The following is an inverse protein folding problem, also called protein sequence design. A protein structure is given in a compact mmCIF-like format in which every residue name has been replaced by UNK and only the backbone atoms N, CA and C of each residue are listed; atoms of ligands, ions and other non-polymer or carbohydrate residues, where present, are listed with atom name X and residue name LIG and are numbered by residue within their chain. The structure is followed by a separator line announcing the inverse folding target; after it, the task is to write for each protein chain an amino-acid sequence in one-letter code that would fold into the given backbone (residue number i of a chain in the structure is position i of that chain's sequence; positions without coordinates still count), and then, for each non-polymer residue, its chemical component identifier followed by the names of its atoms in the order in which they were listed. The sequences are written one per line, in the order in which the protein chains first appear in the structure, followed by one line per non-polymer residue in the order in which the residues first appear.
data_IF_668691682824
#
_entry.id   IF_668691682824
#
_cell.length_a   1.000
_cell.length_b   1.000
_cell.length_c   1.000
_cell.angle_alpha   90.00
_cell.angle_beta   90.00
_cell.angle_gamma   90.00
#
_symmetry.space_group_name_H-M   'P 1'
#
loop_
_entity.id
_entity.type
_entity.pdbx_description
1 polymer ?
#
# COMPACT_ATOMS: atom_id res chain seq x y z
N UNK A 1 21.32 30.96 7.76
CA UNK A 1 22.26 29.73 8.11
C UNK A 1 21.79 28.94 8.89
N UNK A 2 20.45 28.41 9.66
CA UNK A 2 19.73 27.17 9.93
C UNK A 2 19.22 26.19 8.87
N UNK A 3 18.74 27.17 7.91
CA UNK A 3 18.73 26.26 6.67
C UNK A 3 19.83 26.09 5.63
N UNK A 4 21.23 26.44 6.09
CA UNK A 4 22.43 25.43 5.65
C UNK A 4 22.78 24.51 5.85
N UNK A 5 22.61 24.77 8.09
CA UNK A 5 22.95 23.10 8.93
C UNK A 5 22.32 22.37 8.96
N UNK A 6 20.79 22.68 8.33
CA UNK A 6 20.31 21.30 8.06
C UNK A 6 20.54 20.53 6.80
N UNK A 7 21.09 21.06 5.39
CA UNK A 7 21.36 20.22 4.41
C UNK A 7 22.86 19.20 4.54
N UNK A 8 23.61 19.85 6.03
CA UNK A 8 24.84 18.83 6.11
C UNK A 8 24.71 17.82 7.33
N UNK A 9 23.37 17.93 7.62
CA UNK A 9 23.54 16.67 9.20
C UNK A 9 23.25 15.33 7.88
N UNK A 10 24.17 14.61 8.59
CA UNK A 10 24.44 12.83 8.05
C UNK A 10 23.23 12.07 8.77
N UNK A 11 22.15 12.59 9.28
CA UNK A 11 20.85 11.73 9.40
C UNK A 11 20.09 12.58 10.01
N UNK A 12 18.77 12.80 9.35
CA UNK A 12 17.62 14.12 9.68
C UNK A 12 16.87 12.60 10.58
N UNK A 13 16.84 12.90 11.94
CA UNK A 13 16.20 12.22 11.93
C UNK A 13 14.54 12.34 12.85
N UNK A 14 13.52 12.21 12.76
CA UNK A 14 12.45 12.54 13.06
C UNK A 14 11.35 11.27 13.65
N UNK A 15 10.68 11.83 14.69
CA UNK A 15 9.70 10.96 15.09
C UNK A 15 8.04 11.50 15.42
N UNK A 16 7.08 10.50 15.06
CA UNK A 16 6.07 11.02 15.14
C UNK A 16 4.80 9.90 15.65
N UNK A 17 4.35 10.60 16.40
CA UNK A 17 3.34 9.48 17.29
C UNK A 17 2.07 9.92 17.75
N UNK A 18 1.34 9.61 18.02
CA UNK A 18 -0.31 9.97 18.47
C UNK A 18 -1.18 9.17 18.49
N UNK A 19 -2.41 9.32 19.06
CA UNK A 19 -3.86 8.41 18.77
C UNK A 19 -4.36 8.69 17.76
N UNK A 20 -5.16 7.14 17.50
CA UNK A 20 -5.86 7.41 16.13
C UNK A 20 -7.20 6.55 16.55
N UNK A 21 -8.00 7.07 15.92
CA UNK A 21 -9.18 6.22 15.54
C UNK A 21 -9.74 5.30 14.14
N UNK A 22 -10.19 4.41 13.79
CA UNK A 22 -10.56 3.59 12.91
C UNK A 22 -11.97 2.96 13.07
N UNK A 23 -12.53 2.43 12.15
CA UNK A 23 -13.48 1.56 11.89
C UNK A 23 -13.01 -0.02 12.48
N UNK A 24 -12.12 -0.79 11.97
CA UNK A 24 -11.37 -1.56 12.40
C UNK A 24 -9.86 -1.90 13.41
N UNK A 25 -9.62 -0.62 14.06
CA UNK A 25 -8.24 -1.15 14.80
C UNK A 25 -9.09 0.07 16.30
N UNK A 26 -10.47 0.62 15.93
CA UNK A 26 -10.77 0.89 17.09
C UNK A 26 -9.63 2.48 17.80
N UNK A 27 -9.65 2.54 19.18
CA UNK A 27 -8.63 3.62 19.44
C UNK A 27 -7.37 2.94 19.54
N UNK A 28 -5.99 3.52 18.91
CA UNK A 28 -4.78 2.97 18.94
C UNK A 28 -4.24 4.06 19.07
N UNK A 29 -2.76 3.81 19.32
CA UNK A 29 -1.55 4.88 19.10
C UNK A 29 0.01 4.45 18.30
N UNK A 30 -0.17 5.03 17.47
CA UNK A 30 0.79 4.73 16.37
C UNK A 30 2.00 5.52 16.68
N UNK A 31 3.43 4.77 15.82
CA UNK A 31 4.29 5.60 16.00
C UNK A 31 5.31 5.25 14.82
N UNK A 32 5.72 6.34 14.32
CA UNK A 32 6.81 6.00 13.09
C UNK A 32 8.13 7.46 13.63
N UNK A 33 9.68 6.69 13.24
CA UNK A 33 10.58 7.12 13.39
C UNK A 33 11.07 7.01 12.48
N UNK A 34 11.69 7.97 11.76
CA UNK A 34 12.27 7.98 10.50
C UNK A 34 12.89 9.11 10.01
N UNK A 35 14.42 8.19 9.63
CA UNK A 35 15.30 8.90 9.36
C UNK A 35 15.78 9.19 7.37
N UNK A 36 16.39 10.30 7.68
CA UNK A 36 16.60 10.86 6.25
C UNK A 36 18.28 10.85 6.13
N UNK A 37 18.42 10.39 4.88
CA UNK A 37 20.14 10.73 4.83
C UNK A 37 20.06 10.39 3.25
N UNK A 38 21.82 10.73 2.95
CA UNK A 38 21.98 10.94 1.67
C UNK A 38 23.42 9.96 1.36
N UNK A 39 23.32 9.42 0.10
CA UNK A 39 24.87 8.32 -0.13
C UNK A 39 25.80 9.34 -0.76
N UNK A 40 25.29 10.43 -1.36
CA UNK A 40 26.52 10.89 -1.75
C UNK A 40 25.71 12.65 -1.47
N UNK A 41 26.83 13.46 -0.67
CA UNK A 41 26.18 14.88 -0.46
C UNK A 41 27.05 15.78 -1.06
N UNK A 42 27.69 15.02 -2.35
CA UNK A 42 27.93 15.96 -3.21
C UNK A 42 26.64 16.33 -4.41
N UNK A 43 26.18 15.45 -4.64
CA UNK A 43 25.18 15.36 -5.37
C UNK A 43 23.77 15.55 -4.91
N UNK A 44 23.50 17.37 -5.02
CA UNK A 44 22.43 18.15 -4.65
C UNK A 44 21.36 17.78 -5.29
N UNK A 45 21.02 17.05 -6.23
CA UNK A 45 19.66 16.23 -7.04
C UNK A 45 19.40 15.02 -6.27
N UNK A 46 20.38 14.29 -6.17
CA UNK A 46 20.05 13.04 -5.54
C UNK A 46 19.19 13.62 -4.28
N UNK A 47 17.55 13.09 -4.63
CA UNK A 47 16.98 12.81 -3.60
C UNK A 47 17.67 12.06 -2.20
N UNK A 48 17.16 12.66 -0.84
CA UNK A 48 17.27 11.73 0.43
C UNK A 48 16.88 10.32 0.34
N UNK A 49 17.56 9.26 0.66
CA UNK A 49 17.57 7.89 0.94
C UNK A 49 16.68 8.21 2.67
N UNK A 50 16.07 7.18 2.90
CA UNK A 50 15.04 7.39 4.28
C UNK A 50 14.73 5.50 4.72
N UNK A 51 14.70 5.42 5.53
CA UNK A 51 14.56 4.17 6.44
C UNK A 51 13.57 5.08 7.65
N UNK A 52 12.81 3.81 7.90
CA UNK A 52 11.52 4.01 8.71
C UNK A 52 10.98 3.04 9.89
N UNK A 53 11.06 2.93 10.90
CA UNK A 53 10.31 1.98 11.99
C UNK A 53 9.01 2.54 11.93
N UNK A 54 7.64 2.03 12.18
CA UNK A 54 6.57 2.31 12.58
C UNK A 54 6.45 1.21 13.45
N UNK A 55 5.23 1.44 14.12
CA UNK A 55 4.40 0.71 15.22
C UNK A 55 3.34 1.29 15.37
N UNK A 56 2.31 0.28 16.16
CA UNK A 56 0.60 0.97 15.88
C UNK A 56 0.90 -0.60 17.32
N UNK A 57 -0.34 0.11 18.01
CA UNK A 57 -1.12 -0.74 19.36
C UNK A 57 -2.27 -0.60 19.80
N UNK A 58 -3.55 -1.24 19.36
CA UNK A 58 -4.93 -0.92 19.34
C UNK A 58 -5.54 -1.32 20.90
N UNK A 59 -6.45 -0.66 20.85
CA UNK A 59 -7.58 -1.11 22.49
C UNK A 59 -8.50 -2.43 22.06
N UNK A 60 -8.44 -3.47 20.62
CA UNK A 60 -8.69 -4.56 20.33
C UNK A 60 -8.13 -5.46 20.55
N UNK A 61 -6.80 -5.34 20.46
CA UNK A 61 -5.60 -5.71 20.22
C UNK A 61 -5.03 -6.76 18.84
N UNK A 62 -5.06 -4.82 18.04
CA UNK A 62 -4.40 -5.17 17.11
C UNK A 62 -2.47 -4.71 17.50
N UNK A 63 -1.39 -5.37 17.22
CA UNK A 63 -0.34 -4.23 17.09
C UNK A 63 -0.02 -4.64 15.70
N UNK A 64 1.21 -3.55 15.62
CA UNK A 64 1.62 -3.77 13.72
C UNK A 64 3.61 -3.29 14.75
N UNK A 65 4.23 -4.05 14.01
CA UNK A 65 5.29 -3.63 13.96
C UNK A 65 6.19 -3.59 12.65
N UNK A 66 7.09 -2.58 12.10
CA UNK A 66 7.61 -2.83 10.64
C UNK A 66 8.57 -1.84 10.62
N UNK A 67 9.86 -2.06 8.92
CA UNK A 67 10.63 -1.56 8.93
C UNK A 67 10.53 -1.16 7.05
N UNK A 68 10.53 -0.18 6.72
CA UNK A 68 10.37 0.65 5.30
C UNK A 68 11.61 1.48 5.19
N UNK A 69 12.01 1.00 3.93
CA UNK A 69 13.12 2.45 3.40
C UNK A 69 13.11 2.00 1.73
N UNK A 70 13.95 3.42 1.28
CA UNK A 70 14.89 3.45 0.09
C UNK A 70 15.80 3.59 0.32
N UNK A 71 16.83 2.82 0.10
CA UNK A 71 17.74 3.07 -0.14
C UNK A 71 18.51 3.70 -1.92
N UNK A 72 18.69 4.85 -1.87
CA UNK A 72 19.51 5.87 -2.89
C UNK A 72 20.86 5.52 -3.43
N UNK A 73 20.99 4.80 -4.62
CA UNK A 73 22.62 4.76 -4.35
C UNK A 73 22.98 6.31 -5.61
N UNK A 74 24.61 6.49 -5.24
CA UNK A 74 25.09 7.56 -5.86
C UNK A 74 24.45 7.70 -7.19
N UNK A 75 24.14 8.44 -7.94
CA UNK A 75 24.01 8.94 -9.21
C UNK A 75 22.24 8.63 -9.46
N UNK A 76 21.77 8.33 -8.99
CA UNK A 76 20.32 7.14 -8.81
C UNK A 76 20.48 6.17 -9.46
N UNK A 77 21.49 5.76 -9.80
CA UNK A 77 21.88 4.83 -10.84
C UNK A 77 20.66 3.47 -10.44
N UNK A 78 20.66 2.94 -8.61
CA UNK A 78 20.21 2.02 -8.13
C UNK A 78 19.03 2.33 -6.81
N UNK A 79 18.30 1.98 -7.10
CA UNK A 79 17.42 2.15 -5.71
C UNK A 79 16.90 0.46 -5.33
N UNK A 80 17.26 0.23 -4.02
CA UNK A 80 16.63 -0.49 -3.20
C UNK A 80 15.80 -0.47 -1.90
N UNK A 81 14.49 -1.15 -2.32
CA UNK A 81 13.25 -0.82 -1.26
C UNK A 81 12.94 -1.52 -0.83
N UNK A 82 13.01 -1.70 0.27
CA UNK A 82 12.58 -2.67 1.46
C UNK A 82 11.02 -2.37 2.28
N UNK A 83 10.37 -3.78 2.75
CA UNK A 83 9.44 -3.43 3.17
C UNK A 83 9.36 -4.42 4.67
N UNK A 84 9.08 -4.77 5.83
CA UNK A 84 9.73 -6.19 6.49
C UNK A 84 8.33 -5.32 7.66
N UNK A 85 7.25 -6.68 7.61
CA UNK A 85 6.46 -6.25 8.91
C UNK A 85 5.84 -7.25 9.40
N UNK A 86 5.36 -7.16 10.56
CA UNK A 86 4.36 -7.80 11.44
C UNK A 86 3.29 -7.62 12.06
N UNK A 87 2.08 -8.72 11.96
CA UNK A 87 1.03 -7.77 13.04
C UNK A 87 0.43 -8.87 13.29
N UNK A 88 -0.24 -8.55 14.54
CA UNK A 88 -1.72 -9.30 15.12
C UNK A 88 -2.53 -8.65 15.23
N UNK A 89 -3.73 -9.13 14.27
CA UNK A 89 -5.45 -8.46 14.47
C UNK A 89 -6.77 -9.40 14.76
N UNK A 90 -7.26 -9.03 15.54
CA UNK A 90 -8.79 -9.55 14.82
C UNK A 90 -9.24 -8.83 13.85
N UNK A 91 -9.80 -9.66 13.03
CA UNK A 91 -9.76 -9.52 11.47
C UNK A 91 -11.37 -10.57 11.33
N UNK A 92 -12.09 -10.02 10.41
CA UNK A 92 -13.37 -9.94 9.89
C UNK A 92 -13.20 -10.36 8.53
N UNK A 93 -14.02 -11.55 8.53
CA UNK A 93 -14.06 -12.63 6.79
C UNK A 93 -15.81 -12.74 6.26
N UNK A 94 -15.36 -12.63 5.16
CA UNK A 94 -17.29 -13.06 4.47
C UNK A 94 -16.86 -14.48 3.50
N UNK A 95 -15.80 -14.29 3.50
CA UNK A 95 -15.66 -15.50 2.34
C UNK A 95 -15.19 -15.02 1.09
N UNK A 96 -14.80 -15.60 -0.22
CA UNK A 96 -14.28 -15.66 -1.49
C UNK A 96 -15.78 -15.16 -2.21
N UNK A 97 -15.65 -14.32 -3.10
CA UNK A 97 -16.56 -13.27 -4.00
C UNK A 97 -17.61 -12.35 -3.43
N UNK A 98 -18.01 -11.70 -4.95
CA UNK A 98 -18.59 -10.62 -4.54
C UNK A 98 -19.97 -11.00 -3.73
N UNK A 99 -20.58 -12.07 -3.74
CA UNK A 99 -22.26 -12.62 -3.40
C UNK A 99 -21.70 -12.71 -1.98
N UNK A 100 -20.62 -13.41 -1.67
CA UNK A 100 -20.51 -13.84 -0.55
C UNK A 100 -20.20 -12.26 0.66
N UNK A 101 -19.55 -11.37 -0.10
CA UNK A 101 -18.93 -9.81 0.72
C UNK A 101 -20.35 -9.27 0.56
N UNK A 102 -20.52 -9.27 -0.27
CA UNK A 102 -22.44 -8.66 -0.29
C UNK A 102 -23.34 -9.34 0.75
N UNK A 103 -22.91 -10.47 1.36
CA UNK A 103 -24.07 -11.03 2.35
C UNK A 103 -23.49 -10.79 3.84
N UNK A 104 -24.18 -9.92 4.68
CA UNK A 104 -23.76 -9.72 5.88
C UNK A 104 -23.79 -10.88 6.92
N UNK A 105 -24.59 -11.57 6.63
CA UNK A 105 -24.79 -12.79 7.89
C UNK A 105 -23.48 -13.72 7.49
N UNK A 106 -22.64 -13.43 6.43
CA UNK A 106 -21.24 -14.34 6.41
C UNK A 106 -20.07 -13.52 7.47
N UNK A 107 -20.14 -12.65 7.61
CA UNK A 107 -19.77 -11.59 8.59
C UNK A 107 -19.07 -12.69 9.68
N UNK A 108 -17.59 -12.79 9.68
CA UNK A 108 -17.24 -14.35 10.38
C UNK A 108 -15.97 -13.56 11.37
N UNK A 109 -15.61 -13.60 13.09
CA UNK A 109 -15.08 -12.84 13.42
C UNK A 109 -13.38 -14.47 13.40
N UNK A 110 -12.18 -13.86 13.28
CA UNK A 110 -11.00 -14.75 13.54
C UNK A 110 -9.30 -13.57 13.77
N UNK A 111 -8.63 -14.90 13.79
CA UNK A 111 -7.63 -13.97 14.33
C UNK A 111 -6.48 -14.18 13.38
N UNK A 112 -5.83 -13.50 12.91
CA UNK A 112 -4.99 -13.04 11.83
C UNK A 112 -3.59 -12.61 12.27
N UNK A 113 -2.18 -13.35 11.78
CA UNK A 113 -1.15 -13.13 12.53
C UNK A 113 -0.63 -12.85 11.00
N UNK A 114 -0.10 -12.27 10.64
CA UNK A 114 1.10 -12.02 9.13
C UNK A 114 1.89 -11.90 9.27
N UNK A 115 3.02 -11.84 9.03
CA UNK A 115 4.45 -11.30 8.53
C UNK A 115 5.22 -11.70 7.25
N UNK A 116 5.61 -10.15 6.52
CA UNK A 116 6.01 -10.06 5.15
C UNK A 116 7.40 -9.72 4.99
N UNK A 117 7.86 -10.25 4.46
CA UNK A 117 9.48 -9.45 3.94
C UNK A 117 9.50 -8.86 2.18
N UNK A 118 9.49 -7.76 2.29
CA UNK A 118 9.31 -7.42 0.34
C UNK A 118 10.70 -6.80 -0.21
N UNK A 119 11.41 -6.99 -0.65
CA UNK A 119 12.92 -6.43 -1.33
C UNK A 119 12.39 -6.47 -3.02
N UNK A 120 13.17 -5.28 -3.13
CA UNK A 120 13.27 -5.01 -4.92
C UNK A 120 14.19 -4.67 -5.20
N UNK A 121 14.99 -4.62 -5.94
CA UNK A 121 16.32 -4.15 -6.68
C UNK A 121 16.42 -3.33 -7.71
N UNK A 122 16.03 -2.14 -8.13
CA UNK A 122 15.52 -1.34 -9.32
C UNK A 122 17.25 -0.80 -9.79
N UNK A 123 17.20 -0.81 -11.36
CA UNK A 123 17.90 -0.53 -11.86
C UNK A 123 17.41 1.01 -12.82
N UNK A 124 18.16 2.20 -13.07
CA UNK A 124 17.75 3.16 -13.63
C UNK A 124 17.70 3.12 -15.25
N UNK A 125 17.20 2.89 -15.85
CA UNK A 125 17.36 2.99 -17.60
C UNK A 125 16.88 4.15 -18.35
N UNK A 126 16.31 5.01 -17.81
CA UNK A 126 15.82 5.99 -17.76
C UNK A 126 15.88 6.98 -17.17
N UNK A 127 15.42 8.32 -17.38
CA UNK A 127 14.81 9.40 -16.52
C UNK A 127 13.59 9.12 -15.90
N UNK A 128 13.32 8.67 -15.17
CA UNK A 128 12.25 8.10 -14.06
C UNK A 128 11.69 6.89 -14.25
N UNK A 129 12.20 6.25 -15.18
CA UNK A 129 12.35 5.08 -15.35
C UNK A 129 13.49 3.79 -14.51
N UNK A 130 12.97 2.80 -13.95
CA UNK A 130 13.39 2.05 -13.16
C UNK A 130 12.83 0.37 -13.23
N UNK A 131 13.22 -0.59 -13.40
CA UNK A 131 12.81 -1.59 -13.74
C UNK A 131 13.83 -2.69 -12.95
N UNK A 132 13.39 -3.90 -12.07
CA UNK A 132 14.50 -4.84 -11.41
C UNK A 132 14.26 -5.72 -10.64
N UNK A 133 14.60 -6.85 -10.35
CA UNK A 133 13.85 -7.78 -9.54
C UNK A 133 13.45 -7.95 -7.93
N UNK A 134 12.44 -8.64 -7.91
CA UNK A 134 11.60 -8.41 -6.09
C UNK A 134 11.40 -9.62 -6.07
N UNK A 135 11.66 -9.72 -4.55
CA UNK A 135 11.43 -11.64 -3.97
C UNK A 135 10.82 -10.79 -2.30
N UNK A 136 9.68 -11.79 -2.34
CA UNK A 136 8.36 -11.64 -1.42
C UNK A 136 8.09 -13.09 -0.24
N UNK A 137 8.52 -12.75 0.43
CA UNK A 137 8.20 -13.65 1.45
C UNK A 137 7.06 -13.47 2.96
N UNK A 138 6.11 -14.16 2.63
CA UNK A 138 4.91 -14.28 3.30
C UNK A 138 4.75 -15.26 4.53
N UNK A 139 4.17 -15.03 5.22
CA UNK A 139 3.48 -16.21 6.26
C UNK A 139 2.41 -15.36 6.95
N UNK A 140 1.65 -16.00 6.81
CA UNK A 140 -0.06 -15.57 7.20
C UNK A 140 -0.76 -16.92 8.06
N UNK A 141 -0.89 -16.66 9.01
CA UNK A 141 -1.64 -17.99 9.88
C UNK A 141 -3.09 -17.31 10.44
N UNK A 142 -4.01 -17.45 10.14
CA UNK A 142 -5.55 -17.56 10.47
C UNK A 142 -6.03 -18.26 11.86
N UNK A 143 -6.75 -17.76 12.64
CA UNK A 143 -7.06 -18.80 13.57
C UNK A 143 -7.85 -18.32 14.38
N UNK A 144 -8.98 -19.27 15.17
CA UNK A 144 -10.21 -19.04 16.16
C UNK A 144 -11.35 -18.80 14.91
N UNK A 145 -11.61 -19.38 13.91
CA UNK A 145 -12.30 -19.28 12.92
C UNK A 145 -13.75 -19.61 13.54
N UNK A 146 -14.75 -18.34 13.54
CA UNK A 146 -16.05 -18.50 13.85
C UNK A 146 -16.62 -19.21 12.88
N UNK A 147 -16.55 -18.84 11.31
CA UNK A 147 -17.02 -19.91 10.49
C UNK A 147 -16.11 -20.28 9.57
N UNK A 148 -15.62 -21.45 10.02
CA UNK A 148 -14.55 -22.21 9.13
C UNK A 148 -15.25 -22.35 7.43
N UNK A 149 -16.17 -22.69 7.24
CA UNK A 149 -16.59 -23.36 6.23
C UNK A 149 -16.39 -21.97 4.65
N UNK A 150 -16.45 -20.77 5.58
CA UNK A 150 -16.00 -20.11 4.18
C UNK A 150 -14.74 -19.85 4.04
N UNK A 151 -13.87 -20.72 4.64
CA UNK A 151 -12.48 -20.73 3.91
C UNK A 151 -12.41 -22.24 3.04
N UNK A 152 -13.48 -22.94 2.59
CA UNK A 152 -13.53 -23.71 1.71
C UNK A 152 -12.84 -24.80 1.83
N UNK A 153 -12.42 -25.15 3.00
CA UNK A 153 -11.21 -26.06 3.20
C UNK A 153 -9.48 -25.77 2.69
N UNK A 154 -9.70 -24.43 2.73
CA UNK A 154 -8.32 -23.55 2.72
C UNK A 154 -7.53 -23.97 3.27
N UNK A 155 -6.03 -24.02 3.54
CA UNK A 155 -4.90 -24.08 4.29
C UNK A 155 -5.41 -22.76 5.74
N UNK A 156 -5.52 -22.53 6.91
CA UNK A 156 -5.20 -22.01 7.61
C UNK A 156 -4.30 -20.88 8.07
N UNK A 157 -3.05 -21.73 7.93
CA UNK A 157 -1.27 -21.20 7.74
C UNK A 157 -0.80 -21.31 6.30
N UNK A 158 -0.63 -20.41 5.75
CA UNK A 158 0.28 -20.20 4.73
C UNK A 158 1.80 -19.43 4.88
N UNK A 159 2.48 -20.19 4.19
CA UNK A 159 4.19 -19.81 4.40
C UNK A 159 4.21 -19.42 2.13
N UNK A 160 4.57 -18.24 1.98
CA UNK A 160 4.88 -18.16 0.48
C UNK A 160 5.93 -18.14 0.27
N UNK A 161 7.12 -18.31 -0.89
CA UNK A 161 8.11 -17.10 -1.46
C UNK A 161 7.74 -17.24 -2.89
N UNK A 162 8.45 -15.78 -3.15
CA UNK A 162 8.08 -15.17 -4.35
C UNK A 162 9.27 -14.76 -5.05
N UNK A 163 9.55 -14.77 -5.87
CA UNK A 163 10.38 -13.98 -6.94
C UNK A 163 9.16 -13.42 -7.96
N UNK A 164 9.90 -12.47 -8.84
CA UNK A 164 9.52 -11.49 -9.03
C UNK A 164 10.17 -10.10 -10.21
N UNK A 165 9.15 -9.51 -10.79
CA UNK A 165 10.11 -7.48 -11.93
C UNK A 165 9.06 -7.20 -11.32
N UNK A 166 9.88 -5.93 -11.09
CA UNK A 166 9.17 -4.47 -10.33
C UNK A 166 9.51 -3.40 -11.56
N UNK A 167 8.69 -2.87 -11.97
CA UNK A 167 8.74 -1.60 -12.86
C UNK A 167 8.03 -0.41 -12.25
N UNK A 168 9.08 0.77 -12.16
CA UNK A 168 8.58 1.92 -11.97
C UNK A 168 8.82 3.15 -12.82
N UNK A 169 7.57 3.62 -12.94
CA UNK A 169 7.77 5.07 -13.47
C UNK A 169 7.72 6.43 -12.46
N UNK A 170 8.39 7.19 -12.38
CA UNK A 170 7.91 8.27 -11.61
C UNK A 170 8.31 10.01 -11.80
N UNK A 171 7.65 10.27 -12.29
CA UNK A 171 7.53 11.76 -12.66
C UNK A 171 6.62 13.19 -11.37
N UNK A 172 6.62 12.31 -10.91
CA UNK A 172 6.34 13.64 -9.50
C UNK A 172 6.75 14.63 -8.87
N UNK A 173 6.53 15.48 -8.62
CA UNK A 173 6.77 17.36 -8.02
C UNK A 173 7.27 16.51 -7.34
N UNK A 174 6.68 15.65 -5.88
CA UNK A 174 6.27 15.10 -4.39
C UNK A 174 6.40 14.05 -4.06
N UNK A 175 6.90 12.99 -2.95
CA UNK A 175 6.64 11.53 -3.59
C UNK A 175 5.42 11.91 -2.14
N UNK A 176 5.05 12.51 -1.31
CA UNK A 176 4.22 12.50 -0.35
C UNK A 176 2.60 13.29 -0.86
N UNK A 177 3.10 14.44 -1.58
CA UNK A 177 2.31 15.47 -1.68
C UNK A 177 2.10 15.61 -3.24
N UNK A 178 2.03 15.55 -3.97
CA UNK A 178 2.30 15.66 -5.29
C UNK A 178 1.11 16.20 -5.63
N UNK A 179 1.39 17.22 -6.91
CA UNK A 179 0.78 18.29 -7.46
C UNK A 179 0.69 18.56 -8.62
N UNK A 180 1.91 17.45 -9.22
CA UNK A 180 1.89 17.44 -10.91
C UNK A 180 2.68 16.08 -11.05
N UNK A 181 2.58 15.73 -12.23
CA UNK A 181 3.85 14.37 -12.87
C UNK A 181 2.67 12.97 -12.38
N UNK A 182 3.57 12.10 -12.70
CA UNK A 182 2.95 10.51 -13.17
C UNK A 182 3.61 9.13 -12.49
N UNK A 183 2.72 8.72 -11.46
CA UNK A 183 3.37 7.41 -11.23
C UNK A 183 2.81 5.95 -11.40
N UNK A 184 3.44 5.23 -11.93
CA UNK A 184 3.41 3.95 -12.62
C UNK A 184 3.84 3.07 -11.46
N UNK A 185 3.32 2.03 -11.52
CA UNK A 185 4.52 0.75 -10.67
C UNK A 185 3.38 -0.73 -11.23
N UNK A 186 3.99 -1.63 -11.89
CA UNK A 186 3.80 -2.91 -12.02
C UNK A 186 4.55 -3.95 -11.17
N UNK A 187 4.04 -4.66 -10.61
CA UNK A 187 4.86 -5.69 -9.78
C UNK A 187 4.28 -7.00 -9.97
N UNK A 188 5.34 -7.72 -11.10
CA UNK A 188 5.09 -9.31 -11.80
C UNK A 188 5.35 -9.89 -10.39
N UNK A 189 4.70 -10.88 -9.85
CA UNK A 189 5.25 -11.94 -8.70
C UNK A 189 4.82 -13.12 -9.50
N UNK A 190 6.00 -14.51 -9.22
CA UNK A 190 5.56 -15.37 -9.28
C UNK A 190 6.13 -16.45 -7.96
N UNK A 191 4.93 -17.60 -8.11
CA UNK A 191 5.68 -18.27 -6.64
C UNK A 191 4.90 -19.85 -6.68
N UNK A 192 5.78 -20.27 -7.43
CA UNK A 192 6.21 -21.41 -7.86
C UNK A 192 6.27 -22.95 -7.14
N UNK A 193 5.65 -23.48 -6.97
CA UNK A 193 6.24 -25.11 -5.93
C UNK A 193 6.99 -25.18 -5.88
N UNK A 194 8.27 -25.29 -7.02
CA UNK A 194 9.54 -25.55 -6.77
C UNK A 194 10.39 -24.74 -5.99
N UNK A 195 9.89 -23.53 -5.08
CA UNK A 195 10.21 -23.23 -4.27
C UNK A 195 9.81 -23.22 -2.54
N UNK A 196 9.13 -24.15 -2.69
CA UNK A 196 8.06 -24.68 -1.40
C UNK A 196 6.90 -24.30 -1.10
N UNK A 197 6.65 -23.53 -2.16
CA UNK A 197 4.74 -23.21 -1.96
C UNK A 197 3.78 -24.69 -2.21
N UNK A 198 2.67 -24.78 -0.84
CA UNK A 198 1.64 -25.47 -0.89
C UNK A 198 0.74 -24.76 -2.31
N UNK A 199 0.53 -24.04 -2.38
CA UNK A 199 -0.37 -22.85 -3.56
C UNK A 199 0.83 -22.35 -4.50
N UNK A 200 0.48 -22.81 -5.88
CA UNK A 200 1.37 -22.60 -6.76
C UNK A 200 0.60 -20.92 -7.20
N UNK A 201 0.84 -20.00 -7.29
CA UNK A 201 0.33 -18.59 -8.09
C UNK A 201 1.03 -18.16 -8.66
N UNK A 202 0.73 -16.76 -9.46
CA UNK A 202 1.09 -16.19 -9.88
C UNK A 202 0.41 -14.70 -9.88
N UNK A 203 0.83 -13.54 -9.65
CA UNK A 203 0.06 -12.16 -9.88
C UNK A 203 0.86 -11.11 -10.50
N UNK A 204 -0.32 -9.78 -10.76
CA UNK A 204 0.08 -8.81 -11.63
C UNK A 204 -0.48 -7.88 -10.75
N UNK A 205 0.26 -6.88 -10.27
CA UNK A 205 -0.63 -5.35 -9.41
C UNK A 205 0.36 -4.37 -10.45
N UNK A 206 -0.99 -3.45 -10.71
CA UNK A 206 -0.39 -2.19 -10.93
C UNK A 206 -1.35 -1.42 -10.58
N UNK A 207 -0.16 -0.19 -10.16
CA UNK A 207 -0.84 1.17 -9.10
C UNK A 207 0.11 2.35 -10.36
N UNK A 208 -1.24 3.01 -10.86
CA UNK A 208 -0.93 4.40 -11.38
C UNK A 208 -1.60 5.55 -10.55
N UNK A 209 -1.07 6.56 -10.72
CA UNK A 209 -1.76 7.74 -10.36
C UNK A 209 -1.31 9.09 -11.44
N UNK A 210 -1.88 9.93 -11.29
CA UNK A 210 -2.14 11.33 -11.88
C UNK A 210 -2.37 12.34 -11.32
N UNK A 211 -1.64 13.26 -11.40
CA UNK A 211 -1.66 14.53 -10.69
C UNK A 211 -1.88 15.73 -11.51
N UNK A 212 -2.28 16.88 -11.63
CA UNK A 212 -2.89 17.91 -12.26
C UNK A 212 -3.12 19.18 -11.62
N UNK A 213 -2.53 20.32 -11.46
CA UNK A 213 -2.63 21.27 -11.43
C UNK A 213 -3.71 21.98 -12.38
N UNK A 214 -5.11 22.62 -11.54
CA UNK A 214 -6.34 22.90 -12.44
C UNK A 214 -6.31 24.28 -12.50
N UNK A 215 -6.00 24.86 -11.18
CA UNK A 215 -6.28 26.41 -10.62
C UNK A 215 -5.34 26.66 -9.23
N UNK A 216 -5.30 27.84 -9.05
CA UNK A 216 -4.25 28.30 -7.83
C UNK A 216 -4.66 27.51 -6.51
N UNK A 217 -4.33 26.41 -5.90
CA UNK A 217 -4.02 25.68 -4.78
C UNK A 217 -5.33 24.90 -5.05
N UNK A 218 -5.73 24.27 -6.36
CA UNK A 218 -6.10 23.24 -6.65
C UNK A 218 -5.36 21.87 -7.76
N UNK A 219 -5.75 21.10 -7.06
CA UNK A 219 -4.89 19.74 -7.57
C UNK A 219 -6.23 19.07 -7.38
N UNK A 220 -6.34 18.14 -9.43
CA UNK A 220 -6.77 16.70 -9.58
C UNK A 220 -5.96 15.89 -9.42
N UNK A 221 -6.45 14.62 -9.33
CA UNK A 221 -5.44 14.12 -8.70
C UNK A 221 -6.40 12.49 -9.27
N UNK A 222 -5.74 11.81 -10.26
CA UNK A 222 -6.69 10.13 -10.55
C UNK A 222 -5.44 9.19 -10.05
N UNK A 223 -6.14 8.12 -9.95
CA UNK A 223 -5.90 6.92 -9.04
C UNK A 223 -6.56 5.64 -9.96
N UNK A 224 -5.78 4.96 -10.16
CA UNK A 224 -6.39 3.44 -10.73
C UNK A 224 -5.14 2.40 -9.84
N UNK A 225 -5.95 1.44 -9.01
CA UNK A 225 -5.30 0.15 -8.62
C UNK A 225 -5.85 -0.85 -9.17
N UNK A 226 -5.00 -2.10 -9.80
CA UNK A 226 -5.72 -3.56 -9.54
C UNK A 226 -4.50 -4.66 -8.89
N UNK A 227 -5.06 -5.47 -8.70
CA UNK A 227 -4.22 -6.78 -8.34
C UNK A 227 -5.13 -8.16 -8.95
N UNK A 228 -4.57 -8.74 -10.06
CA UNK A 228 -4.66 -9.85 -10.76
C UNK A 228 -3.91 -11.44 -10.38
N UNK A 229 -4.57 -12.02 -9.73
CA UNK A 229 -4.00 -13.75 -9.37
C UNK A 229 -4.21 -14.47 -10.28
N UNK A 230 -3.03 -15.22 -10.25
CA UNK A 230 -3.29 -16.99 -11.62
C UNK A 230 -2.92 -18.20 -10.88
N UNK A 231 -3.77 -18.87 -10.95
CA UNK A 231 -3.76 -20.40 -10.23
C UNK A 231 -4.08 -20.56 -9.09
N UNK A 232 -3.68 -21.01 -8.08
CA UNK A 232 -4.14 -21.45 -6.54
C UNK A 232 -3.84 -20.26 -5.72
N UNK A 233 -4.41 -19.43 -6.04
CA UNK A 233 -4.21 -18.12 -4.91
C UNK A 233 -4.49 -18.60 -3.66
N UNK A 234 -3.57 -18.45 -2.52
CA UNK A 234 -4.18 -18.73 -0.83
C UNK A 234 -5.17 -17.22 -0.48
N UNK A 235 -6.33 -17.92 0.12
CA UNK A 235 -7.07 -16.77 0.74
C UNK A 235 -6.43 -15.49 1.21
N UNK A 236 -5.16 -15.64 2.04
CA UNK A 236 -4.58 -14.40 2.65
C UNK A 236 -4.06 -13.50 1.32
N UNK A 237 -3.75 -14.39 0.41
CA UNK A 237 -2.85 -13.47 -0.76
C UNK A 237 -3.65 -12.93 -1.87
N UNK A 238 -5.55 -13.29 -1.73
CA UNK A 238 -6.10 -12.98 -2.52
C UNK A 238 -6.33 -11.42 -2.93
N UNK A 239 -6.49 -10.59 -4.16
CA UNK A 239 -7.03 -9.44 -3.79
C UNK A 239 -8.07 -8.77 -3.07
N UNK A 240 -8.44 -7.80 -2.40
CA UNK A 240 -9.15 -7.24 -1.76
C UNK A 240 -9.59 -5.73 -2.26
N UNK A 241 -10.68 -5.52 -1.38
CA UNK A 241 -10.94 -3.91 -1.40
C UNK A 241 -10.94 -3.12 -0.19
N UNK A 242 -10.76 -1.22 -0.33
CA UNK A 242 -10.27 -1.19 1.03
C UNK A 242 -9.34 -0.82 1.40
N UNK A 243 -9.11 0.31 1.65
CA UNK A 243 -7.67 1.08 2.38
C UNK A 243 -7.93 2.32 3.27
N UNK A 244 -7.19 2.95 3.15
CA UNK A 244 -6.69 4.38 3.84
C UNK A 244 -6.62 4.98 2.66
N UNK A 245 -6.38 4.47 1.43
CA UNK A 245 -5.93 5.13 0.29
C UNK A 245 -6.81 4.96 -0.99
N UNK A 246 -7.91 4.20 -1.14
CA UNK A 246 -8.78 4.00 -1.58
C UNK A 246 -9.83 3.36 -1.37
N UNK A 247 -10.81 3.08 -1.62
CA UNK A 247 -12.27 2.54 -1.31
C UNK A 247 -12.35 2.92 -0.06
N UNK A 248 -11.94 3.96 0.25
CA UNK A 248 -12.36 4.25 1.75
C UNK A 248 -13.61 4.16 2.33
N UNK A 249 -13.71 3.80 3.18
CA UNK A 249 -15.12 3.52 4.27
C UNK A 249 -15.78 1.77 4.28
N UNK A 250 -15.01 0.81 3.34
CA UNK A 250 -15.08 -0.39 2.93
C UNK A 250 -14.13 -0.86 4.41
N UNK A 251 -14.55 -2.08 4.55
CA UNK A 251 -13.41 -2.75 5.73
C UNK A 251 -11.99 -3.72 4.64
N UNK A 252 -11.63 -3.48 4.80
CA UNK A 252 -10.76 -4.21 4.28
C UNK A 252 -10.47 -5.69 4.06
N UNK A 253 -10.49 -6.26 3.08
CA UNK A 253 -10.94 -7.28 3.07
C UNK A 253 -12.14 -8.70 3.13
N UNK A 254 -13.36 -7.65 3.23
CA UNK A 254 -14.60 -7.49 2.81
C UNK A 254 -15.16 -8.21 1.80
N UNK A 255 -14.64 -7.77 0.55
CA UNK A 255 -14.43 -7.84 -0.86
C UNK A 255 -13.18 -8.50 -1.10
N UNK A 256 -12.80 -9.66 -1.10
CA UNK A 256 -12.46 -10.67 -1.51
C UNK A 256 -12.09 -11.71 -2.66
N UNK A 257 -11.43 -11.76 -3.81
CA UNK A 257 -11.55 -12.47 -4.76
C UNK A 257 -9.92 -13.02 -5.36
N UNK A 258 -9.92 -13.59 -6.76
CA UNK A 258 -8.59 -14.00 -7.14
C UNK A 258 -8.45 -12.69 -7.66
N UNK A 259 -9.42 -11.75 -8.17
CA UNK A 259 -8.74 -9.95 -8.69
C UNK A 259 -9.66 -9.20 -8.01
N UNK A 260 -9.25 -8.28 -7.99
CA UNK A 260 -9.65 -6.60 -7.57
C UNK A 260 -9.24 -5.39 -8.41
N UNK A 261 -10.09 -4.45 -8.84
CA UNK A 261 -10.06 -3.17 -9.42
C UNK A 261 -10.46 -2.16 -8.86
N UNK A 262 -9.92 -0.62 -8.60
CA UNK A 262 -10.28 0.41 -8.32
C UNK A 262 -9.47 1.56 -8.53
N UNK A 263 -10.54 2.28 -8.93
CA UNK A 263 -10.40 3.84 -9.43
C UNK A 263 -11.19 4.77 -8.85
N UNK A 264 -10.39 6.14 -8.76
CA UNK A 264 -10.69 7.07 -8.19
C UNK A 264 -10.16 8.54 -8.55
N UNK A 265 -11.15 9.53 -8.40
CA UNK A 265 -10.76 10.79 -8.94
C UNK A 265 -10.93 11.87 -7.27
N UNK A 266 -10.14 12.30 -7.22
CA UNK A 266 -9.83 13.17 -6.01
C UNK A 266 -9.49 14.80 -6.08
N UNK A 267 -9.93 15.65 -5.38
CA UNK A 267 -9.19 16.94 -5.92
C UNK A 267 -9.25 17.75 -4.40
N UNK A 268 -8.14 18.40 -4.44
CA UNK A 268 -7.58 18.70 -3.47
C UNK A 268 -7.64 20.04 -3.51
N UNK A 269 -7.83 21.22 -2.55
CA UNK A 269 -7.72 22.40 -2.85
C UNK A 269 -7.05 22.87 -1.37
N UNK A 270 -6.26 23.82 -1.05
CA UNK A 270 -5.41 24.22 0.04
C UNK A 270 -6.16 25.62 -0.26
N UNK A 271 -6.84 25.92 1.14
CA UNK A 271 -7.22 26.88 1.99
C UNK A 271 -6.61 27.82 2.25
N UNK A 272 -5.78 27.60 3.52
CA UNK A 272 -4.95 28.35 3.99
C UNK A 272 -3.89 28.11 4.21
N UNK A 273 -2.70 28.69 4.64
CA UNK A 273 -1.25 28.02 5.43
C UNK A 273 -0.79 26.76 5.11
N UNK A 274 -1.58 25.76 6.27
CA UNK A 274 -1.37 24.44 5.95
C UNK A 274 -2.52 23.54 5.82
N UNK A 275 -3.56 24.30 5.61
CA UNK A 275 -4.68 23.51 5.39
C UNK A 275 -5.10 23.17 4.27
N UNK A 276 -5.95 22.55 4.15
CA UNK A 276 -6.48 22.00 3.26
C UNK A 276 -7.70 21.34 3.25
N UNK A 277 -8.55 21.16 1.99
CA UNK A 277 -9.62 19.90 1.68
C UNK A 277 -9.59 18.68 0.53
N UNK A 278 -10.29 17.96 0.43
CA UNK A 278 -10.23 17.05 -0.28
C UNK A 278 -11.43 16.20 -0.54
N UNK A 279 -12.01 16.34 -1.95
CA UNK A 279 -13.14 15.20 -2.09
C UNK A 279 -12.89 14.20 -3.27
N UNK A 280 -13.47 13.18 -2.89
CA UNK A 280 -13.07 12.22 -4.06
C UNK A 280 -13.84 11.45 -3.90
N UNK A 281 -14.39 10.77 -5.00
CA UNK A 281 -15.20 9.86 -5.78
C UNK A 281 -14.39 8.64 -6.52
N UNK A 282 -14.70 7.52 -6.23
CA UNK A 282 -14.39 6.53 -6.71
C UNK A 282 -15.69 5.38 -7.08
N UNK A 283 -14.49 3.78 -7.14
CA UNK A 283 -15.74 3.10 -7.24
C UNK A 283 -14.61 1.46 -7.51
N UNK A 284 -14.84 0.70 -7.30
CA UNK A 284 -14.11 -1.04 -7.43
C UNK A 284 -15.20 -2.19 -7.61
N UNK A 285 -14.74 -3.04 -7.83
CA UNK A 285 -15.14 -4.43 -8.02
C UNK A 285 -13.82 -5.74 -7.78
N UNK A 286 -14.43 -6.46 -7.52
CA UNK A 286 -13.74 -8.03 -7.58
C UNK A 286 -14.16 -9.44 -8.63
N UNK A 287 -13.49 -9.71 -8.86
CA UNK A 287 -13.99 -10.97 -9.55
C UNK A 287 -13.07 -12.52 -9.98
N UNK A 288 -13.64 -13.33 -9.87
CA UNK A 288 -13.12 -14.78 -9.91
C UNK A 288 -11.64 -14.68 -10.81
N UNK A 289 -12.01 -13.98 -12.27
CA UNK A 289 -10.87 -13.55 -13.52
C UNK A 289 -11.39 -12.06 -14.28
N UNK A 290 -10.42 -11.84 -14.83
CA UNK A 290 -10.85 -10.09 -15.90
C UNK A 290 -11.73 -10.77 -16.75
N UNK A 291 -11.66 -11.79 -17.27
CA UNK A 291 -13.10 -12.58 -17.99
C UNK A 291 -14.53 -12.10 -17.51
N UNK A 292 -14.69 -12.69 -16.06
CA UNK A 292 -15.98 -12.31 -15.18
C UNK A 292 -16.03 -10.83 -14.65
N UNK A 293 -15.34 -10.49 -15.34
CA UNK A 293 -15.53 -8.69 -14.61
C UNK A 293 -17.33 -8.35 -14.94
N UNK A 294 -18.26 -7.53 -13.85
CA UNK A 294 -19.15 -7.02 -14.63
C UNK A 294 -19.50 -6.13 -13.93
N UNK A 295 -20.40 -5.04 -14.62
CA UNK A 295 -20.62 -4.04 -14.18
C UNK A 295 -21.96 -3.77 -12.60
N UNK A 296 -22.33 -4.86 -12.76
CA UNK A 296 -23.20 -5.36 -11.79
C UNK A 296 -22.75 -5.28 -9.97
N UNK A 297 -21.36 -5.72 -10.08
CA UNK A 297 -21.00 -5.94 -8.81
C UNK A 297 -19.59 -4.85 -8.95
N UNK A 298 -20.25 -3.61 -9.42
CA UNK A 298 -18.78 -2.12 -8.94
C UNK A 298 -20.02 -1.52 -8.00
N UNK A 299 -19.03 -1.45 -6.20
CA UNK A 299 -18.89 -0.81 -5.47
C UNK A 299 -18.86 0.88 -5.63
N UNK A 300 -19.55 1.44 -5.04
CA UNK A 300 -19.00 3.05 -5.11
C UNK A 300 -18.34 3.40 -4.13
N UNK A 301 -17.54 4.41 -4.02
CA UNK A 301 -16.72 5.01 -2.82
C UNK A 301 -16.75 6.51 -3.39
N UNK A 302 -17.05 7.50 -2.06
CA UNK A 302 -17.14 9.23 -2.46
C UNK A 302 -16.53 9.40 -0.37
N UNK A 303 -16.42 10.52 -1.07
CA UNK A 303 -16.14 11.45 0.67
C UNK A 303 -15.40 12.22 0.35
N UNK A 304 -15.34 13.29 1.98
CA UNK A 304 -14.28 14.67 1.59
C UNK A 304 -13.28 14.33 3.17
N UNK A 305 -12.98 15.24 3.37
CA UNK A 305 -11.55 15.08 4.14
C UNK A 305 -10.65 16.63 4.25
N UNK A 306 -10.36 17.07 5.82
CA UNK A 306 -9.47 17.49 6.08
C UNK A 306 -7.99 17.54 5.70
N UNK A 307 -7.12 18.19 5.00
CA UNK A 307 -5.80 17.73 4.86
C UNK A 307 -4.48 19.00 6.11
N UNK A 308 -3.85 18.61 6.31
CA UNK A 308 -2.75 19.19 7.23
C UNK A 308 -1.82 18.97 6.68
N UNK A 309 -0.87 19.93 6.18
CA UNK A 309 0.67 20.13 6.19
C UNK A 309 1.52 20.22 7.14
N UNK A 310 2.19 18.93 7.17
CA UNK A 310 3.09 18.44 8.48
C UNK A 310 4.20 19.18 8.47
N UNK A 311 4.66 18.87 7.48
CA UNK A 311 6.29 19.79 7.10
C UNK A 311 6.20 20.70 5.62
N UNK A 312 6.69 22.13 5.64
CA UNK A 312 6.84 22.71 3.86
C UNK A 312 7.40 21.45 3.26
N UNK A 313 6.58 21.55 1.98
CA UNK A 313 7.00 20.55 0.78
C UNK A 313 9.09 20.74 0.36
N UNK A 314 9.16 19.57 0.59
CA UNK A 314 10.60 19.82 0.31
C UNK A 314 10.68 18.80 -1.29
N UNK A 315 11.29 19.53 -2.14
CA UNK A 315 11.35 19.62 -3.68
C UNK A 315 12.08 17.94 -3.31
N UNK A 316 11.88 16.99 -4.41
CA UNK A 316 12.27 16.06 -4.34
C UNK A 316 13.53 16.32 -5.82
#
# INVERSE_FOLDING_TARGET
DANKEKKNKKFDFSVIGGPHYSSDTKFGLGLVAAGLYRTDRNDSLLPPSNVSLYGDVSTVGFYLLGVRGNHLFPQDKYRLNYNLYFYSFPSLYWGRGYDNGANSDNESDYKRFQAQVKVDFMFRLAKNFYIGPMAIFDYIDGRDFDKPELWEGMAARTTNTSLGLSLLYDSRDFLTNASHGYYLRIDQRFSPAFLGNKYAFSSTELTTSYYQPVWKGGVLAGQFHTLLTYGDTPWGLMATLGSSYSMRGYYEGRYRDKGAMDAQIELRQHVWKRNGVAVWAGAGTIFPRLSEFTPKHILPNYGFGYRWEFKKRVRS
#
